data_IF_056089972715
#
_entry.id   IF_056089972715
#
_cell.length_a   1.000
_cell.length_b   1.000
_cell.length_c   1.000
_cell.angle_alpha   90.00
_cell.angle_beta   90.00
_cell.angle_gamma   90.00
#
_symmetry.space_group_name_H-M   'P 1'
#
loop_
_entity.id
_entity.type
_entity.pdbx_description
1 polymer ?
#
# COMPACT_ATOMS: atom_id res chain seq x y z
N UNK A 1 24.35 46.34 3.51
CA UNK A 1 25.42 45.06 2.56
C UNK A 1 25.71 43.76 3.51
N UNK A 2 24.75 43.07 4.39
CA UNK A 2 23.56 42.08 3.83
C UNK A 2 24.16 41.40 2.25
N UNK A 3 24.89 40.41 2.62
CA UNK A 3 25.01 39.10 1.87
C UNK A 3 25.71 37.97 2.51
N UNK A 4 25.22 37.11 3.10
CA UNK A 4 24.08 35.95 2.80
C UNK A 4 24.10 34.65 3.27
N UNK A 5 23.25 34.19 4.47
CA UNK A 5 23.37 33.04 5.35
C UNK A 5 22.42 32.04 4.08
N UNK A 6 22.85 31.71 3.79
CA UNK A 6 22.35 30.20 2.58
C UNK A 6 22.32 29.23 3.32
N UNK A 7 21.53 28.50 4.32
CA UNK A 7 20.62 26.99 4.35
C UNK A 7 21.37 26.31 3.90
N UNK A 8 21.80 24.93 4.43
CA UNK A 8 21.75 24.05 4.27
C UNK A 8 20.90 23.27 5.36
N UNK A 9 19.63 23.26 5.31
CA UNK A 9 18.96 22.84 6.47
C UNK A 9 18.83 20.87 5.70
N UNK A 10 19.48 20.61 6.61
CA UNK A 10 18.67 19.29 7.15
C UNK A 10 17.66 18.24 5.70
N UNK A 11 18.76 17.54 5.11
CA UNK A 11 18.20 16.52 4.03
C UNK A 11 18.17 15.03 4.97
N UNK A 12 17.57 15.22 6.12
CA UNK A 12 17.43 13.45 6.62
C UNK A 12 16.50 13.08 5.76
N UNK A 13 17.19 12.28 4.32
CA UNK A 13 16.88 10.97 4.07
C UNK A 13 16.01 10.03 4.78
N UNK A 14 15.16 10.34 5.66
CA UNK A 14 13.95 9.07 6.29
C UNK A 14 14.39 8.02 5.10
N UNK A 15 14.37 6.57 5.13
CA UNK A 15 14.36 5.61 4.36
C UNK A 15 13.09 5.32 4.86
N UNK A 16 12.05 5.61 3.67
CA UNK A 16 10.79 5.15 4.21
C UNK A 16 10.36 4.24 3.58
N UNK A 17 11.36 2.85 4.30
CA UNK A 17 10.74 1.54 4.16
C UNK A 17 9.33 1.42 3.86
N UNK A 18 8.96 0.62 2.73
CA UNK A 18 7.65 -0.11 2.62
C UNK A 18 7.32 -0.88 4.01
N UNK A 19 6.24 -0.31 4.50
CA UNK A 19 5.57 -1.04 5.90
C UNK A 19 3.70 -1.29 5.51
N UNK A 20 3.55 -2.27 5.12
CA UNK A 20 2.48 -2.61 5.16
C UNK A 20 1.86 -2.85 6.54
N UNK A 21 2.37 -2.88 7.47
CA UNK A 21 1.88 -3.62 9.14
C UNK A 21 0.80 -2.04 9.50
N UNK A 22 1.66 -0.96 9.05
CA UNK A 22 1.03 0.33 9.43
C UNK A 22 -0.37 0.51 8.58
N UNK A 23 -0.29 0.46 7.50
CA UNK A 23 -1.34 0.56 6.86
C UNK A 23 -2.62 -0.64 7.78
N UNK A 24 -2.55 -1.46 7.52
CA UNK A 24 -3.28 -2.36 7.97
C UNK A 24 -3.75 -2.15 9.43
N UNK A 25 -2.88 -1.50 10.66
CA UNK A 25 -3.05 -1.24 11.73
C UNK A 25 -4.05 0.20 11.85
N UNK A 26 -3.44 0.91 11.07
CA UNK A 26 -4.14 1.80 10.63
C UNK A 26 -6.17 2.13 10.47
N UNK A 27 -5.92 0.64 10.23
CA UNK A 27 -7.13 0.86 8.85
C UNK A 27 -8.08 -0.15 9.91
N UNK A 28 -7.68 -1.48 11.41
CA UNK A 28 -8.26 -1.82 12.26
C UNK A 28 -8.71 -0.60 13.31
N UNK A 29 -7.86 0.47 13.72
CA UNK A 29 -8.16 1.57 14.73
C UNK A 29 -9.18 2.05 14.20
N UNK A 30 -8.90 2.72 12.48
CA UNK A 30 -10.14 3.60 11.81
C UNK A 30 -11.19 2.76 12.01
N UNK A 31 -11.62 1.80 11.50
CA UNK A 31 -13.02 0.90 11.51
C UNK A 31 -13.14 -0.27 12.49
N UNK A 32 -12.49 0.38 14.18
CA UNK A 32 -12.87 -0.07 15.40
C UNK A 32 -12.76 -1.55 15.21
N UNK A 33 -11.94 -2.19 14.32
CA UNK A 33 -11.86 -3.93 14.35
C UNK A 33 -11.00 -4.20 15.41
N UNK A 34 -11.39 -5.42 15.54
CA UNK A 34 -11.07 -6.80 16.76
C UNK A 34 -9.29 -7.48 16.10
N UNK A 35 -9.36 -7.69 14.85
CA UNK A 35 -8.14 -7.94 14.14
C UNK A 35 -8.70 -8.57 12.71
N UNK A 36 -7.38 -9.21 12.04
CA UNK A 36 -7.09 -9.37 10.80
C UNK A 36 -8.53 -9.99 10.03
N UNK A 37 -9.15 -10.82 11.12
CA UNK A 37 -9.93 -11.77 10.72
C UNK A 37 -11.48 -10.75 9.79
N UNK A 38 -11.79 -9.68 11.11
CA UNK A 38 -12.12 -8.96 10.95
C UNK A 38 -11.85 -8.05 10.07
N UNK A 39 -10.89 -7.18 9.43
CA UNK A 39 -10.25 -6.56 8.57
C UNK A 39 -10.92 -7.59 7.19
N UNK A 40 -10.01 -8.61 7.22
CA UNK A 40 -10.39 -9.59 5.97
C UNK A 40 -12.31 -9.47 5.16
N UNK A 41 -12.58 -10.01 6.16
CA UNK A 41 -14.67 -9.78 5.91
C UNK A 41 -14.71 -8.16 5.40
N UNK A 42 -14.15 -7.37 6.40
CA UNK A 42 -14.59 -5.67 6.15
C UNK A 42 -14.08 -5.31 4.53
N UNK A 43 -12.91 -6.27 4.31
CA UNK A 43 -12.10 -5.83 2.62
C UNK A 43 -12.78 -6.33 1.83
N UNK A 44 -13.97 -7.97 1.78
CA UNK A 44 -13.98 -8.88 1.50
C UNK A 44 -12.78 -9.44 0.83
N UNK A 45 -11.65 -9.75 1.41
CA UNK A 45 -10.75 -10.41 0.74
C UNK A 45 -10.49 -11.63 1.54
N UNK A 46 -9.40 -12.91 1.39
CA UNK A 46 -9.38 -14.26 1.61
C UNK A 46 -8.92 -13.62 2.84
N UNK A 47 -8.66 -14.14 4.57
CA UNK A 47 -7.91 -13.86 5.74
C UNK A 47 -6.54 -14.20 5.33
N UNK A 48 -5.98 -15.20 4.06
CA UNK A 48 -4.41 -15.52 3.44
C UNK A 48 -4.01 -14.49 3.01
N UNK A 49 -4.64 -13.50 2.12
CA UNK A 49 -4.36 -12.29 1.58
C UNK A 49 -3.61 -11.34 2.57
N UNK A 50 -4.62 -11.01 3.78
CA UNK A 50 -4.16 -10.00 4.80
C UNK A 50 -2.52 -10.53 5.47
N UNK A 51 -2.72 -11.57 5.90
CA UNK A 51 -1.47 -12.49 6.42
C UNK A 51 -0.43 -12.16 5.20
N UNK A 52 -0.38 -12.63 4.36
CA UNK A 52 0.77 -12.32 3.31
C UNK A 52 0.96 -10.87 2.87
N UNK A 53 0.12 -9.95 2.92
CA UNK A 53 0.53 -8.94 3.00
C UNK A 53 1.25 -8.23 4.81
N UNK A 54 1.22 -8.77 5.94
CA UNK A 54 1.65 -8.52 7.08
C UNK A 54 2.99 -9.18 6.89
N UNK A 55 3.24 -10.39 6.25
CA UNK A 55 4.54 -11.10 6.02
C UNK A 55 5.09 -10.14 4.95
N UNK A 56 4.61 -9.40 4.14
CA UNK A 56 5.41 -8.64 2.97
C UNK A 56 5.61 -9.97 2.35
N UNK A 57 4.78 -11.01 1.72
CA UNK A 57 4.90 -11.87 0.83
C UNK A 57 3.73 -11.33 -0.43
N UNK A 58 2.70 -10.79 -0.07
CA UNK A 58 2.35 -9.99 -1.03
C UNK A 58 2.07 -8.48 -1.19
N UNK A 59 2.94 -7.91 -2.03
CA UNK A 59 2.80 -5.85 -2.20
C UNK A 59 0.68 -5.83 -2.35
N UNK A 60 0.55 -4.70 -2.01
CA UNK A 60 -1.30 -3.94 -1.94
C UNK A 60 -0.86 -3.66 -3.41
N UNK A 61 -1.80 -4.51 -4.01
CA UNK A 61 -2.37 -3.91 -5.38
C UNK A 61 -3.11 -3.04 -5.48
N UNK A 62 -3.58 -2.58 -6.61
CA UNK A 62 -4.69 -1.38 -7.34
C UNK A 62 -5.83 -1.85 -6.43
N UNK A 63 -6.53 -2.78 -7.06
CA UNK A 63 -7.58 -3.36 -6.24
C UNK A 63 -7.97 -3.35 -5.11
N UNK A 64 -7.11 -3.85 -4.58
CA UNK A 64 -6.76 -4.05 -3.15
C UNK A 64 -7.06 -2.18 -2.34
N UNK A 65 -5.84 -1.72 -2.86
CA UNK A 65 -6.25 -0.20 -2.60
C UNK A 65 -7.26 0.13 -2.47
N UNK A 66 -7.93 0.58 -3.63
CA UNK A 66 -9.79 0.62 -3.74
C UNK A 66 -10.71 0.46 -3.11
N UNK A 67 -10.43 -1.11 -2.76
CA UNK A 67 -11.32 -1.68 -1.48
C UNK A 67 -10.96 -1.27 -0.24
N UNK A 68 -9.70 -0.59 0.36
CA UNK A 68 -9.19 0.01 1.11
C UNK A 68 -9.72 1.29 1.05
N UNK A 69 -10.09 2.10 0.58
CA UNK A 69 -10.58 3.20 0.23
C UNK A 69 -11.58 3.45 -0.02
N UNK A 70 -12.87 2.61 0.05
CA UNK A 70 -14.57 2.41 -0.09
C UNK A 70 -14.65 2.37 1.41
N UNK A 71 -13.92 1.39 2.19
CA UNK A 71 -14.41 0.76 3.47
C UNK A 71 -13.99 1.94 4.30
N UNK A 72 -12.95 2.38 4.01
CA UNK A 72 -12.00 3.60 5.40
C UNK A 72 -12.89 4.92 5.09
N UNK A 73 -12.81 5.14 3.84
CA UNK A 73 -13.04 6.38 3.11
C UNK A 73 -11.75 7.20 3.65
N UNK A 74 -10.80 6.50 3.01
CA UNK A 74 -9.01 7.08 3.54
C UNK A 74 -8.41 7.80 1.94
N UNK A 75 -8.07 8.69 1.40
CA UNK A 75 -8.06 8.94 -0.05
C UNK A 75 -6.85 7.88 -0.34
N UNK A 76 -6.49 7.61 -1.65
CA UNK A 76 -5.65 6.52 -1.90
C UNK A 76 -4.13 7.08 -1.42
N UNK A 77 -3.95 8.54 -1.67
CA UNK A 77 -2.88 9.54 -1.23
C UNK A 77 -2.35 8.97 0.11
N UNK A 78 -3.61 8.99 1.26
CA UNK A 78 -3.24 8.66 2.46
C UNK A 78 -2.67 7.17 2.82
N UNK A 79 -3.56 6.48 2.20
CA UNK A 79 -3.38 4.82 1.99
C UNK A 79 -1.61 4.75 1.67
N UNK A 80 -1.25 4.88 0.53
CA UNK A 80 0.46 4.88 0.40
C UNK A 80 1.14 5.68 1.27
N UNK A 81 0.85 6.70 1.68
CA UNK A 81 1.75 7.29 2.94
C UNK A 81 1.91 6.11 4.02
N UNK A 82 0.94 5.55 4.63
CA UNK A 82 0.82 4.88 5.55
C UNK A 82 1.24 3.59 5.53
N UNK A 83 1.21 3.33 4.14
CA UNK A 83 2.56 1.72 4.19
C UNK A 83 3.85 2.81 3.29
N UNK A 84 3.84 3.90 3.65
CA UNK A 84 5.56 4.42 3.00
C UNK A 84 5.79 4.23 1.53
N UNK A 85 4.60 3.62 0.75
CA UNK A 85 4.39 3.09 -0.98
C UNK A 85 4.95 4.67 -1.65
N UNK A 86 6.01 4.83 -1.76
CA UNK A 86 6.45 5.76 -3.40
C UNK A 86 5.98 5.15 -4.66
N UNK A 87 5.27 3.47 -4.97
CA UNK A 87 5.73 3.38 -6.14
C UNK A 87 4.35 4.43 -6.80
N UNK A 88 4.55 5.74 -7.41
CA UNK A 88 4.05 6.36 -8.09
C UNK A 88 3.40 6.06 -9.78
N UNK A 89 4.34 5.16 -9.97
CA UNK A 89 3.81 4.68 -11.49
C UNK A 89 3.59 3.42 -12.02
N UNK A 90 2.61 3.12 -12.04
CA UNK A 90 1.74 1.46 -12.78
C UNK A 90 2.97 0.41 -12.49
N UNK A 91 3.06 0.05 -11.89
CA UNK A 91 3.20 -1.38 -12.60
C UNK A 91 2.66 -2.11 -12.31
N UNK A 92 1.95 -2.25 -14.05
CA UNK A 92 1.41 -2.61 -14.84
C UNK A 92 2.63 -4.28 -14.77
N UNK A 93 1.76 -5.56 -13.99
CA UNK A 93 2.64 -6.49 -13.76
C UNK A 93 2.68 -7.33 -15.21
N UNK A 94 3.51 -7.44 -15.96
CA UNK A 94 3.60 -7.77 -17.13
C UNK A 94 3.32 -9.72 -16.80
N UNK A 95 3.55 -9.77 -15.74
CA UNK A 95 3.24 -11.44 -15.30
C UNK A 95 1.94 -11.57 -15.82
N UNK A 96 1.30 -10.96 -15.28
CA UNK A 96 -0.54 -11.45 -15.35
C UNK A 96 -0.98 -11.11 -16.48
N UNK A 97 -0.51 -10.95 -17.45
CA UNK A 97 -1.20 -10.95 -19.16
C UNK A 97 0.48 -11.20 -20.30
N UNK A 98 0.33 -12.34 -19.78
CA UNK A 98 0.30 -13.37 -20.71
C UNK A 98 -0.31 -14.26 -22.10
N UNK A 99 -1.08 -13.63 -22.72
CA UNK A 99 -2.08 -14.15 -23.27
C UNK A 99 -1.59 -15.77 -23.75
N UNK A 100 -2.25 -16.45 -23.38
CA UNK A 100 -1.97 -17.64 -23.64
C UNK A 100 -2.15 -17.87 -25.28
N UNK A 101 -0.72 -17.86 -25.91
CA UNK A 101 -0.97 -18.46 -27.31
C UNK A 101 -1.46 -20.06 -27.16
N UNK A 102 -2.91 -19.85 -27.41
CA UNK A 102 -2.92 -21.28 -28.52
C UNK A 102 -2.74 -21.27 -29.96
N UNK A 103 -1.34 -21.69 -29.92
CA UNK A 103 -1.44 -21.61 -31.23
C UNK A 103 -0.50 -23.19 -31.65
N UNK A 104 -1.42 -24.23 -31.97
CA UNK A 104 -1.45 -24.79 -32.72
C UNK A 104 -0.17 -25.60 -33.34
N UNK A 105 -0.15 -27.04 -32.43
CA UNK A 105 0.05 -27.91 -33.68
C UNK A 105 0.55 -29.53 -32.76
#
# INVERSE_FOLDING_TARGET
MSEMNQQKSEQQHGQFQYDPNNLLESLIERLNLKNDAALSRALEVAPPLISKIRHRRLPVGASLLIRMHEVSDLSIKDLRELMGDRRTKFRISDKQFKPKNQASS
#
